data_IF_533310795728
#
_entry.id   IF_533310795728
#
_cell.length_a   1.000
_cell.length_b   1.000
_cell.length_c   1.000
_cell.angle_alpha   90.00
_cell.angle_beta   90.00
_cell.angle_gamma   90.00
#
_symmetry.space_group_name_H-M   'P 1'
#
loop_
_entity.id
_entity.type
_entity.pdbx_description
1 polymer ?
#
# COMPACT_ATOMS: atom_id res chain seq x y z
N UNK A 1 0.72 25.38 -63.65
CA UNK A 1 1.48 24.37 -62.65
C UNK A 1 1.42 24.57 -61.25
N UNK A 2 0.45 25.45 -60.64
CA UNK A 2 0.01 25.61 -59.40
C UNK A 2 -1.12 25.15 -58.22
N UNK A 3 -1.38 24.48 -59.00
CA UNK A 3 -2.58 23.29 -58.58
C UNK A 3 -2.24 21.89 -57.92
N UNK A 4 -0.95 21.55 -58.60
CA UNK A 4 -0.26 20.19 -57.25
C UNK A 4 0.50 20.35 -56.38
N UNK A 5 1.52 21.66 -56.20
CA UNK A 5 1.29 21.18 -54.91
C UNK A 5 0.99 21.87 -53.49
N UNK A 6 -0.49 21.68 -53.70
CA UNK A 6 -1.67 22.49 -52.60
C UNK A 6 -2.09 20.43 -52.03
N UNK A 7 -2.08 19.54 -52.79
CA UNK A 7 -2.01 18.08 -52.45
C UNK A 7 -0.96 17.38 -51.56
N UNK A 8 -0.27 17.97 -51.60
CA UNK A 8 1.02 16.97 -51.44
C UNK A 8 1.46 17.05 -49.84
N UNK A 9 1.16 18.75 -49.00
CA UNK A 9 1.32 18.78 -47.52
C UNK A 9 -0.43 18.65 -47.46
N UNK A 10 -1.31 18.35 -47.52
CA UNK A 10 -2.83 17.51 -46.57
C UNK A 10 -2.18 15.99 -46.38
N UNK A 11 -1.18 15.40 -46.96
CA UNK A 11 -1.20 13.82 -46.43
C UNK A 11 0.21 13.88 -45.02
N UNK A 12 0.66 15.28 -45.16
CA UNK A 12 1.86 15.17 -44.37
C UNK A 12 1.42 15.56 -43.10
N UNK A 13 0.34 15.72 -42.31
CA UNK A 13 -0.48 15.99 -41.40
C UNK A 13 -1.42 14.79 -40.49
N UNK A 14 -1.63 13.82 -41.27
CA UNK A 14 -2.47 12.93 -40.69
C UNK A 14 -2.02 11.77 -39.99
N UNK A 15 -0.50 12.10 -39.37
CA UNK A 15 0.81 10.85 -38.89
C UNK A 15 1.07 10.51 -37.77
N UNK A 16 0.34 11.32 -36.67
CA UNK A 16 0.58 11.68 -35.10
C UNK A 16 -0.04 11.79 -34.49
N UNK A 17 -1.14 11.47 -34.10
CA UNK A 17 -2.53 10.95 -33.35
C UNK A 17 -1.70 9.74 -32.69
N UNK A 18 -0.53 9.28 -31.74
CA UNK A 18 -0.62 9.08 -31.17
C UNK A 18 -1.42 8.98 -29.95
N UNK A 19 -2.62 8.12 -29.75
CA UNK A 19 -3.50 7.93 -29.09
C UNK A 19 -2.52 7.74 -27.51
N UNK A 20 -2.09 8.65 -26.59
CA UNK A 20 -1.33 8.29 -25.47
C UNK A 20 -2.31 7.65 -24.49
N UNK A 21 -2.13 6.16 -24.75
CA UNK A 21 -3.34 5.22 -23.76
C UNK A 21 -2.70 5.69 -22.20
N UNK A 22 -3.10 6.33 -21.88
CA UNK A 22 -2.77 6.68 -20.33
C UNK A 22 -2.97 5.22 -19.51
N UNK A 23 -1.65 4.35 -18.46
CA UNK A 23 -1.92 2.99 -18.49
C UNK A 23 -2.66 2.99 -16.79
N UNK A 24 -4.22 2.54 -17.58
CA UNK A 24 -5.06 2.65 -15.78
C UNK A 24 -4.85 1.68 -15.00
N UNK A 25 -4.04 2.16 -14.30
CA UNK A 25 -3.43 1.70 -12.65
C UNK A 25 -5.18 1.21 -11.76
N UNK A 26 -5.48 0.42 -11.75
CA UNK A 26 -6.26 0.18 -10.74
C UNK A 26 -5.70 -0.69 -9.32
N UNK A 27 -6.31 -0.32 -8.52
CA UNK A 27 -5.40 -0.78 -6.72
C UNK A 27 -6.27 -1.53 -6.14
N UNK A 28 -5.75 -3.01 -6.26
CA UNK A 28 -6.39 -4.10 -5.50
C UNK A 28 -5.68 -4.42 -4.15
N UNK A 29 -6.56 -4.24 -2.52
CA UNK A 29 -5.80 -4.59 -1.82
C UNK A 29 -6.79 -5.39 -0.56
N UNK A 30 -5.75 -5.88 0.30
CA UNK A 30 -6.59 -6.77 1.53
C UNK A 30 -5.82 -6.25 2.97
N UNK A 31 -6.44 -6.06 3.42
CA UNK A 31 -6.22 -5.90 5.23
C UNK A 31 -6.06 -6.54 5.96
N UNK A 32 -5.29 -6.95 6.27
CA UNK A 32 -4.60 -8.18 6.82
C UNK A 32 -4.69 -7.48 8.86
N UNK A 33 -5.10 -8.42 9.78
CA UNK A 33 -4.86 -7.82 11.48
C UNK A 33 -4.01 -9.05 11.58
N UNK A 34 -3.81 -8.46 12.76
CA UNK A 34 -2.32 -9.00 14.28
C UNK A 34 -2.93 -9.14 15.41
N UNK A 35 -2.95 -9.90 16.41
CA UNK A 35 -3.12 -9.39 17.70
C UNK A 35 -1.80 -8.40 17.82
N UNK A 36 -2.54 -7.93 19.11
CA UNK A 36 -1.46 -6.57 19.79
C UNK A 36 -0.12 -6.97 20.07
N UNK A 37 1.20 -6.82 19.66
CA UNK A 37 2.52 -6.82 20.08
C UNK A 37 2.76 -7.97 19.24
N UNK A 38 1.77 -8.80 18.54
CA UNK A 38 2.08 -10.12 17.99
C UNK A 38 2.52 -9.71 16.36
N UNK A 39 3.25 -10.64 15.77
CA UNK A 39 3.76 -10.65 14.70
C UNK A 39 3.15 -12.01 13.65
N UNK A 40 3.12 -12.64 14.21
CA UNK A 40 2.47 -14.26 13.81
C UNK A 40 0.83 -14.16 13.46
N UNK A 41 1.06 -14.40 11.65
CA UNK A 41 -0.26 -14.73 11.03
C UNK A 41 -0.92 -15.58 11.43
N UNK A 42 -1.91 -15.43 12.44
CA UNK A 42 -3.28 -16.04 12.65
C UNK A 42 -4.32 -16.39 11.56
N UNK A 43 -4.60 -17.12 10.92
CA UNK A 43 -4.89 -17.33 9.41
C UNK A 43 -7.03 -17.10 9.97
N UNK A 44 -7.13 -17.81 11.00
CA UNK A 44 -8.30 -17.94 11.98
C UNK A 44 -8.78 -16.47 12.75
N UNK A 45 -8.04 -15.55 12.75
CA UNK A 45 -8.08 -14.52 13.74
C UNK A 45 -8.92 -13.18 12.29
N UNK A 46 -9.85 -12.87 12.74
CA UNK A 46 -10.83 -11.76 11.98
C UNK A 46 -10.95 -12.23 10.84
N UNK A 47 -10.59 -13.76 10.11
CA UNK A 47 -11.10 -14.03 8.74
C UNK A 47 -9.49 -13.80 7.93
N UNK A 48 -8.26 -13.65 8.79
CA UNK A 48 -7.55 -13.49 7.58
C UNK A 48 -7.11 -14.11 6.89
N UNK A 49 -7.53 -16.01 6.96
CA UNK A 49 -6.85 -16.59 6.05
C UNK A 49 -7.89 -16.54 5.03
N UNK A 50 -9.31 -15.93 4.86
CA UNK A 50 -10.50 -16.03 3.78
C UNK A 50 -10.13 -15.19 3.06
N UNK A 51 -9.79 -13.52 3.63
CA UNK A 51 -9.63 -12.46 2.99
C UNK A 51 -8.47 -13.11 1.76
N UNK A 52 -7.09 -13.37 3.20
CA UNK A 52 -5.78 -13.48 2.04
C UNK A 52 -6.09 -14.58 0.95
N UNK A 53 -7.15 -15.50 0.88
CA UNK A 53 -7.32 -16.82 -0.04
C UNK A 53 -7.93 -15.96 -1.23
N UNK A 54 -8.57 -14.85 -0.63
CA UNK A 54 -9.53 -14.65 -1.42
C UNK A 54 -8.89 -13.41 -2.84
N UNK A 55 -7.73 -12.41 -1.97
CA UNK A 55 -7.17 -11.74 -2.48
C UNK A 55 -6.18 -12.75 -3.94
N UNK A 56 -5.46 -14.10 -3.15
CA UNK A 56 -4.93 -14.44 -4.02
C UNK A 56 -5.16 -15.14 -5.02
N UNK A 57 -6.69 -15.68 -5.12
CA UNK A 57 -7.15 -16.41 -6.07
C UNK A 57 -7.83 -14.88 -7.03
N UNK A 58 -8.03 -13.63 -6.60
CA UNK A 58 -8.17 -12.28 -7.77
C UNK A 58 -6.78 -12.27 -8.51
N UNK A 59 -5.84 -12.40 -7.54
CA UNK A 59 -4.21 -12.37 -8.19
C UNK A 59 -4.27 -13.41 -9.03
N UNK A 60 -4.92 -14.58 -9.29
CA UNK A 60 -4.75 -15.53 -9.85
C UNK A 60 -5.28 -15.56 -11.20
N UNK A 61 -6.48 -14.57 -11.08
CA UNK A 61 -7.73 -14.50 -12.12
C UNK A 61 -6.94 -13.47 -13.02
N UNK A 62 -6.33 -12.31 -12.13
CA UNK A 62 -5.63 -11.27 -13.06
C UNK A 62 -4.57 -12.19 -14.18
N UNK A 63 -3.64 -12.72 -13.11
CA UNK A 63 -2.57 -13.39 -14.32
C UNK A 63 -2.90 -14.68 -15.64
N UNK A 64 -4.35 -14.95 -15.22
CA UNK A 64 -4.78 -15.14 -16.69
C UNK A 64 -5.29 -14.49 -17.73
N UNK A 65 -5.33 -13.70 -17.16
CA UNK A 65 -5.74 -12.28 -18.14
C UNK A 65 -4.36 -12.09 -18.89
N UNK A 66 -5.14 -11.84 -20.30
CA UNK A 66 -4.21 -11.51 -21.58
C UNK A 66 -3.74 -10.05 -21.39
N UNK A 67 -4.62 -9.13 -20.91
CA UNK A 67 -4.37 -7.89 -21.02
C UNK A 67 -3.96 -7.19 -19.66
N UNK A 68 -3.67 -7.64 -18.95
CA UNK A 68 -2.89 -7.47 -17.54
C UNK A 68 -1.78 -8.38 -16.96
N UNK A 69 -1.21 -7.53 -16.37
CA UNK A 69 0.02 -8.13 -15.60
C UNK A 69 0.29 -7.84 -14.32
N UNK A 70 -0.02 -8.80 -13.39
CA UNK A 70 1.03 -8.27 -12.44
C UNK A 70 2.44 -8.41 -12.44
N UNK A 71 2.63 -7.11 -11.82
CA UNK A 71 4.18 -7.08 -11.55
C UNK A 71 4.80 -7.54 -10.23
N UNK A 72 3.99 -6.78 -9.27
CA UNK A 72 4.35 -6.87 -7.85
C UNK A 72 3.50 -7.00 -6.89
N UNK A 73 3.57 -7.12 -5.83
CA UNK A 73 2.59 -7.42 -4.69
C UNK A 73 3.47 -7.02 -3.59
N UNK A 74 3.00 -5.03 -3.42
CA UNK A 74 3.39 -4.94 -2.09
C UNK A 74 2.72 -5.11 -0.69
N UNK A 75 3.35 -5.54 0.31
CA UNK A 75 2.75 -5.68 1.76
C UNK A 75 3.65 -5.15 2.66
N UNK A 76 2.77 -4.10 3.14
CA UNK A 76 3.21 -2.87 4.03
C UNK A 76 2.63 -3.83 5.29
N UNK A 77 3.80 -3.62 6.30
CA UNK A 77 3.20 -4.30 7.76
C UNK A 77 3.26 -2.92 8.37
N UNK A 78 2.28 -2.67 9.21
CA UNK A 78 1.89 -1.22 10.45
C UNK A 78 1.86 -1.85 11.80
N UNK A 79 2.12 -1.20 12.68
CA UNK A 79 1.87 -1.31 14.55
C UNK A 79 1.25 -0.18 15.05
N UNK A 80 0.84 -0.41 16.28
CA UNK A 80 -0.16 0.61 16.71
C UNK A 80 0.54 1.23 17.31
N UNK A 81 0.24 2.21 18.13
CA UNK A 81 1.44 3.71 18.67
C UNK A 81 2.28 2.97 20.12
N UNK A 82 1.48 1.72 20.64
CA UNK A 82 2.06 0.91 22.02
C UNK A 82 3.44 0.96 21.79
N UNK A 83 4.14 1.30 22.78
CA UNK A 83 6.12 0.67 22.47
C UNK A 83 6.54 1.92 22.25
N UNK A 84 7.58 1.58 21.46
CA UNK A 84 8.99 2.24 20.97
C UNK A 84 9.12 2.17 19.51
N UNK A 85 9.57 3.18 19.39
CA UNK A 85 9.46 3.29 17.59
C UNK A 85 10.45 2.17 16.83
N UNK A 86 11.52 1.51 17.74
CA UNK A 86 11.85 0.98 17.79
C UNK A 86 11.53 -0.62 17.17
N UNK A 87 10.72 -1.04 18.06
CA UNK A 87 9.82 -2.11 18.66
C UNK A 87 9.29 -2.48 17.59
N UNK A 88 8.28 -0.90 16.88
CA UNK A 88 7.04 -1.26 15.77
C UNK A 88 7.68 -1.12 14.61
N UNK A 89 9.21 -1.18 14.59
CA UNK A 89 9.75 -0.85 13.20
C UNK A 89 9.61 -2.52 13.65
N UNK A 90 10.51 -2.98 13.76
CA UNK A 90 10.68 -4.63 13.87
C UNK A 90 9.56 -5.31 13.81
N UNK A 91 8.65 -4.83 14.57
CA UNK A 91 7.01 -5.44 14.44
C UNK A 91 6.59 -5.04 13.24
N UNK A 92 6.33 -4.38 12.72
CA UNK A 92 5.86 -3.87 11.22
C UNK A 92 6.70 -4.74 10.23
N UNK A 93 7.60 -4.77 9.98
CA UNK A 93 9.04 -5.19 9.32
C UNK A 93 8.68 -6.92 9.43
N UNK A 94 8.50 -7.63 10.63
CA UNK A 94 7.80 -8.92 11.01
C UNK A 94 6.52 -9.64 10.72
N UNK A 95 5.32 -8.73 10.53
CA UNK A 95 4.51 -8.75 10.00
C UNK A 95 4.07 -8.64 8.58
N UNK A 96 4.77 -7.81 7.98
CA UNK A 96 5.12 -8.41 6.31
C UNK A 96 5.82 -9.38 5.57
N UNK A 97 6.84 -9.41 6.67
CA UNK A 97 7.17 -11.03 6.36
C UNK A 97 6.29 -12.20 6.40
N UNK A 98 5.77 -12.01 7.34
CA UNK A 98 4.85 -13.25 7.28
C UNK A 98 3.93 -13.42 6.99
N UNK A 99 3.48 -12.26 6.49
CA UNK A 99 1.73 -12.36 5.86
C UNK A 99 2.63 -12.88 3.90
N UNK A 100 3.95 -12.15 3.44
CA UNK A 100 4.63 -13.11 2.49
C UNK A 100 5.03 -14.69 2.60
N UNK A 101 5.58 -14.76 3.46
CA UNK A 101 5.74 -16.32 4.00
C UNK A 101 4.60 -17.11 3.32
N UNK A 102 3.34 -16.33 4.04
CA UNK A 102 2.12 -17.34 3.78
C UNK A 102 1.46 -17.47 2.48
N UNK A 103 1.86 -15.83 1.43
CA UNK A 103 1.32 -16.66 0.15
C UNK A 103 2.46 -17.34 -0.66
N UNK A 104 4.02 -17.51 -0.17
CA UNK A 104 4.86 -17.96 -0.96
C UNK A 104 4.76 -19.66 -0.16
N UNK A 105 3.91 -19.96 0.87
CA UNK A 105 4.03 -21.20 0.97
C UNK A 105 2.90 -22.18 0.43
N UNK A 106 1.63 -21.09 -0.21
CA UNK A 106 0.42 -21.42 -0.61
C UNK A 106 0.13 -21.40 -2.21
N UNK A 107 0.54 -20.54 -2.62
CA UNK A 107 0.42 -19.86 -4.04
C UNK A 107 1.44 -20.02 -4.26
N UNK A 108 1.58 -19.66 -5.89
CA UNK A 108 2.37 -19.63 -6.48
C UNK A 108 1.90 -18.43 -8.02
N UNK A 109 2.85 -17.19 -8.00
CA UNK A 109 2.48 -15.89 -8.79
C UNK A 109 3.71 -15.98 -9.73
N UNK A 110 3.57 -16.53 -10.95
CA UNK A 110 4.93 -16.56 -11.75
C UNK A 110 5.33 -15.21 -12.13
N UNK A 111 6.54 -14.65 -12.67
CA UNK A 111 6.83 -13.42 -12.61
C UNK A 111 6.59 -11.96 -11.96
N UNK A 112 5.70 -12.34 -10.70
CA UNK A 112 5.57 -11.51 -9.46
C UNK A 112 6.10 -11.56 -8.59
N UNK A 113 7.03 -10.32 -8.07
CA UNK A 113 8.08 -9.79 -6.91
C UNK A 113 7.05 -9.82 -5.92
N UNK A 114 7.56 -9.96 -4.47
CA UNK A 114 6.68 -9.11 -3.25
C UNK A 114 7.67 -8.67 -2.90
N UNK A 115 7.35 -7.15 -2.30
CA UNK A 115 7.93 -5.82 -1.83
C UNK A 115 7.42 -5.63 -0.12
N UNK A 116 8.06 -6.19 0.78
CA UNK A 116 7.91 -5.43 2.18
C UNK A 116 8.55 -4.61 2.43
N UNK A 117 7.53 -3.52 2.84
CA UNK A 117 7.12 -2.17 3.62
C UNK A 117 7.30 -2.54 5.29
N UNK A 118 8.23 -1.72 5.87
CA UNK A 118 7.63 -1.44 6.99
C UNK A 118 7.47 -0.35 7.45
N UNK A 119 6.17 0.28 7.90
CA UNK A 119 5.91 1.84 7.94
C UNK A 119 6.36 1.92 9.70
N UNK A 120 6.73 1.09 10.50
CA UNK A 120 6.17 1.28 12.13
C UNK A 120 4.93 1.89 12.13
N UNK A 121 4.85 2.64 12.72
CA UNK A 121 2.90 3.15 13.25
C UNK A 121 2.83 3.67 12.26
N UNK A 122 1.04 3.47 12.03
CA UNK A 122 0.22 3.73 10.90
C UNK A 122 -0.66 4.93 12.01
N UNK A 123 0.14 6.42 11.97
CA UNK A 123 -0.33 7.76 12.26
C UNK A 123 -1.42 8.07 11.21
N UNK A 124 -1.70 7.63 10.04
CA UNK A 124 -3.05 7.60 8.73
C UNK A 124 -3.67 6.93 9.01
N UNK A 125 -3.63 5.50 9.39
CA UNK A 125 -5.05 4.82 9.62
C UNK A 125 -5.72 5.15 11.38
N UNK A 126 -4.32 5.25 12.40
CA UNK A 126 -5.35 5.59 13.50
C UNK A 126 -5.49 7.10 13.55
N UNK A 127 -5.56 8.04 12.41
CA UNK A 127 -6.46 8.91 12.55
C UNK A 127 -8.00 8.93 11.81
N UNK A 128 -7.62 8.36 10.81
CA UNK A 128 -8.96 8.02 9.91
C UNK A 128 -10.18 7.28 11.16
N UNK A 129 -9.09 5.80 11.35
CA UNK A 129 -10.29 5.54 12.85
C UNK A 129 -11.04 6.70 13.75
N UNK A 130 -10.03 7.64 13.97
CA UNK A 130 -10.85 8.72 15.17
C UNK A 130 -11.39 9.48 14.29
N UNK A 131 -11.33 10.11 13.37
CA UNK A 131 -12.40 10.53 12.53
C UNK A 131 -13.84 10.21 12.00
N UNK A 132 -13.81 8.76 12.29
CA UNK A 132 -15.31 8.09 11.84
C UNK A 132 -15.79 7.50 13.20
N UNK A 133 -14.76 7.33 14.41
CA UNK A 133 -15.75 7.35 15.76
C UNK A 133 -16.46 7.90 16.26
N UNK A 134 -17.45 7.32 17.04
CA UNK A 134 -18.17 8.10 18.27
C UNK A 134 -17.36 8.37 19.45
N UNK A 135 -16.14 8.29 19.84
CA UNK A 135 -15.91 8.96 20.96
C UNK A 135 -15.31 9.70 21.34
N UNK A 136 -15.77 9.53 23.10
CA UNK A 136 -15.73 10.67 23.59
C UNK A 136 -14.44 11.54 23.52
N UNK A 137 -14.25 12.96 23.55
CA UNK A 137 -12.94 13.73 23.40
C UNK A 137 -12.45 13.46 21.61
N UNK A 138 -13.32 12.83 20.87
CA UNK A 138 -12.29 13.03 19.71
C UNK A 138 -11.94 14.02 18.60
N UNK A 139 -12.04 15.26 18.86
CA UNK A 139 -11.68 16.26 18.23
C UNK A 139 -10.39 16.92 19.19
N UNK A 140 -10.52 16.29 20.03
CA UNK A 140 -8.67 17.12 21.17
C UNK A 140 -8.07 15.68 20.57
N UNK A 141 -8.78 14.52 20.67
CA UNK A 141 -7.40 13.56 19.93
C UNK A 141 -7.20 13.77 18.77
N UNK A 142 -8.12 14.36 17.80
CA UNK A 142 -8.05 14.73 16.03
C UNK A 142 -6.54 15.74 16.39
N UNK A 143 -6.82 16.88 16.56
CA UNK A 143 -5.97 18.22 17.06
C UNK A 143 -4.52 17.84 17.63
N UNK A 144 -4.35 16.86 18.80
CA UNK A 144 -2.78 16.31 19.01
C UNK A 144 -2.69 15.40 17.87
N UNK A 145 -2.90 14.66 17.03
CA UNK A 145 -2.91 13.96 15.99
C UNK A 145 -2.43 14.47 14.91
N UNK A 146 -2.99 15.50 14.29
CA UNK A 146 -2.77 16.39 13.72
C UNK A 146 -1.50 17.87 13.49
N UNK A 147 -1.56 18.08 14.92
CA UNK A 147 -0.46 19.11 15.24
C UNK A 147 0.63 19.36 16.34
N UNK A 148 0.58 17.53 16.80
CA UNK A 148 1.62 17.28 17.16
C UNK A 148 3.15 16.49 17.09
N UNK A 149 4.01 16.72 16.35
CA UNK A 149 5.14 16.15 16.18
C UNK A 149 5.53 14.56 16.76
N UNK A 150 5.93 13.71 15.92
CA UNK A 150 6.36 12.45 16.60
C UNK A 150 7.88 12.44 16.98
N UNK A 151 8.02 12.20 18.30
CA UNK A 151 8.99 12.26 18.93
C UNK A 151 9.99 11.11 18.38
N UNK A 152 10.83 10.84 17.38
CA UNK A 152 11.66 9.84 17.58
C UNK A 152 12.90 9.96 18.97
N UNK A 153 12.49 9.20 19.29
CA UNK A 153 13.43 8.89 20.66
C UNK A 153 14.75 7.87 20.68
N UNK A 154 15.72 8.03 20.23
CA UNK A 154 16.97 6.80 20.07
C UNK A 154 17.95 6.84 20.94
N UNK A 155 18.17 5.92 21.88
CA UNK A 155 19.51 5.72 22.58
C UNK A 155 19.16 7.43 23.87
N UNK A 156 18.06 7.08 24.35
CA UNK A 156 17.62 7.96 24.98
C UNK A 156 17.28 9.37 24.67
N UNK A 157 17.80 9.82 23.28
CA UNK A 157 18.42 11.34 22.62
C UNK A 157 16.98 11.76 21.54
N UNK A 158 16.21 12.84 21.71
CA UNK A 158 15.53 13.11 20.40
C UNK A 158 16.07 13.63 19.24
N UNK A 159 16.02 12.68 18.12
CA UNK A 159 16.78 12.57 17.09
C UNK A 159 15.59 12.96 15.83
N UNK A 160 14.49 13.15 16.11
CA UNK A 160 13.86 13.55 14.75
C UNK A 160 12.47 13.93 15.32
N UNK A 161 11.81 15.27 14.99
CA UNK A 161 10.72 15.94 15.12
C UNK A 161 9.72 16.37 14.28
N UNK A 162 10.58 15.04 12.96
CA UNK A 162 9.75 15.32 11.84
C UNK A 162 8.41 14.97 11.77
N UNK A 163 7.71 15.82 11.45
CA UNK A 163 6.27 15.86 10.80
C UNK A 163 5.70 14.14 9.64
N UNK A 164 5.35 13.09 10.60
CA UNK A 164 5.62 12.06 9.76
C UNK A 164 5.14 12.16 8.17
N UNK A 165 5.86 11.90 6.99
CA UNK A 165 4.72 12.20 6.09
C UNK A 165 3.93 11.44 6.00
N UNK A 166 2.74 12.14 6.00
CA UNK A 166 0.98 11.18 5.94
C UNK A 166 0.73 10.61 4.41
N UNK A 167 1.31 9.76 4.41
CA UNK A 167 0.78 9.20 2.90
C UNK A 167 -0.11 7.52 2.97
N UNK A 168 -1.20 7.29 2.53
CA UNK A 168 -2.03 6.21 2.55
C UNK A 168 -1.85 5.47 2.26
N UNK A 169 -2.40 4.33 3.08
CA UNK A 169 -2.39 3.25 3.21
C UNK A 169 -2.33 2.23 1.63
N UNK A 170 -1.82 0.89 1.53
CA UNK A 170 -1.40 0.14 0.61
C UNK A 170 -2.02 0.19 -0.92
N UNK A 171 -0.72 0.27 -1.73
CA UNK A 171 -0.83 0.73 -3.29
C UNK A 171 0.06 -0.73 -3.90
N UNK A 172 -1.16 -1.31 -4.52
CA UNK A 172 -0.54 -2.08 -5.49
C UNK A 172 -0.45 -1.67 -7.03
N UNK A 173 0.63 -1.80 -7.27
CA UNK A 173 1.09 -1.14 -8.47
C UNK A 173 0.68 -2.40 -9.25
N UNK A 174 0.05 -2.26 -10.76
CA UNK A 174 -0.09 -3.50 -11.67
C UNK A 174 0.90 -2.65 -12.67
#
# INVERSE_FOLDING_TARGET
MKKTVLFLISVLFFGALRAQESPYTDTLGVKVYFRQGYSLLEPSYRDNGVRLAAFAAHVESLQRDTLVRVKSIRVTGTASPDGTSRSNERLSENRAKNIIAWFEERFSFPGVSFDAHAEGIDWAGLTALVETSEMPYRDEVLNILYNTPEWIIRDGRVVDGGAAARGPCVVVHG
#
